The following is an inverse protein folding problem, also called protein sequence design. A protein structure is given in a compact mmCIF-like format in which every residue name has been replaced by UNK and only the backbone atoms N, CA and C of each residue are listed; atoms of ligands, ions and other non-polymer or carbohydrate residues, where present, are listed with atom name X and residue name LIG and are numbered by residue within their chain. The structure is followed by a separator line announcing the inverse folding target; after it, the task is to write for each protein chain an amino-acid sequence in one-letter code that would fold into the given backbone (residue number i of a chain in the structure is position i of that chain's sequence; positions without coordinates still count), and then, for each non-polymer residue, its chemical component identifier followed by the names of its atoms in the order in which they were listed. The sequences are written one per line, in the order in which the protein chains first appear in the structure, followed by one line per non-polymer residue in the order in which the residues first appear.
data_IF_780569068522
#
_entry.id   IF_780569068522
#
_cell.length_a   1.000
_cell.length_b   1.000
_cell.length_c   1.000
_cell.angle_alpha   90.00
_cell.angle_beta   90.00
_cell.angle_gamma   90.00
#
_symmetry.space_group_name_H-M   'P 1'
#
loop_
_entity.id
_entity.type
_entity.pdbx_description
1 polymer ?
#
# COMPACT_ATOMS: atom_id res chain seq x y z
N UNK A 1 -21.35 4.36 0.19
CA UNK A 1 -19.36 4.85 -0.08
C UNK A 1 -18.95 3.45 0.77
N UNK A 2 -18.15 2.86 0.53
CA UNK A 2 -17.51 2.01 1.16
C UNK A 2 -16.61 2.15 2.48
N UNK A 3 -16.12 3.19 2.48
CA UNK A 3 -15.18 4.20 3.38
C UNK A 3 -16.23 4.61 4.36
N UNK A 4 -17.90 4.85 4.27
CA UNK A 4 -18.42 5.56 5.09
C UNK A 4 -18.60 5.20 6.74
N UNK A 5 -17.99 5.65 8.30
CA UNK A 5 -17.92 5.47 9.21
C UNK A 5 -18.68 3.89 9.10
N UNK A 6 -18.35 3.50 10.41
CA UNK A 6 -18.77 1.86 10.49
C UNK A 6 -20.36 1.99 10.74
N UNK A 7 -21.03 2.84 11.67
CA UNK A 7 -22.14 2.67 11.64
C UNK A 7 -23.32 2.95 10.60
N UNK A 8 -23.07 3.50 9.45
CA UNK A 8 -23.23 3.99 8.86
C UNK A 8 -23.04 3.41 7.04
N UNK A 9 -22.24 2.32 7.07
CA UNK A 9 -21.56 1.92 6.09
C UNK A 9 -22.11 0.49 5.75
N UNK A 10 -23.21 0.75 5.05
CA UNK A 10 -24.32 0.08 3.95
C UNK A 10 -23.41 -0.91 3.61
N UNK A 11 -22.06 -1.11 2.92
CA UNK A 11 -21.37 -1.79 2.06
C UNK A 11 -20.42 -2.92 3.47
N UNK A 12 -20.93 -2.66 3.95
CA UNK A 12 -20.31 -3.63 5.22
C UNK A 12 -21.48 -4.64 5.44
N UNK A 13 -22.74 -3.96 5.84
CA UNK A 13 -23.55 -4.75 6.21
C UNK A 13 -24.24 -5.86 4.81
N UNK A 14 -23.57 -5.26 3.61
CA UNK A 14 -23.87 -6.03 2.79
C UNK A 14 -23.22 -6.94 2.81
N UNK A 15 -21.74 -6.71 2.73
CA UNK A 15 -20.92 -8.70 2.94
C UNK A 15 -21.21 -9.03 4.30
N UNK A 16 -21.45 -8.46 5.62
CA UNK A 16 -21.67 -9.05 6.55
C UNK A 16 -23.17 -10.23 6.15
N UNK A 17 -24.27 -9.59 5.68
CA UNK A 17 -25.85 -10.09 5.14
C UNK A 17 -24.90 -11.50 4.26
N UNK A 18 -24.24 -11.23 3.14
CA UNK A 18 -23.67 -12.57 2.43
C UNK A 18 -22.48 -13.29 2.78
N UNK A 19 -22.06 -13.50 4.16
CA UNK A 19 -21.15 -14.03 4.29
C UNK A 19 -22.55 -14.91 5.44
N UNK A 20 -22.86 -14.06 6.29
CA UNK A 20 -24.09 -14.76 6.98
C UNK A 20 -25.09 -16.10 6.38
N UNK A 21 -25.24 -15.65 4.84
CA UNK A 21 -25.79 -16.23 4.16
C UNK A 21 -25.13 -17.67 3.55
N UNK A 22 -24.31 -17.63 4.06
CA UNK A 22 -23.19 -19.12 3.67
C UNK A 22 -22.64 -18.74 1.63
N UNK A 23 -22.39 -17.41 1.26
CA UNK A 23 -22.08 -16.99 0.00
C UNK A 23 -20.47 -17.09 -0.05
N UNK A 24 -19.51 -17.71 -0.78
CA UNK A 24 -18.26 -17.67 -1.09
C UNK A 24 -17.90 -16.60 -1.65
N UNK A 25 -17.52 -16.11 -0.40
CA UNK A 25 -16.75 -14.41 -0.83
C UNK A 25 -15.43 -14.65 -0.14
N UNK A 26 -14.43 -14.34 -1.09
CA UNK A 26 -12.95 -14.70 -1.01
C UNK A 26 -11.85 -13.60 -0.76
N UNK A 27 -12.58 -12.37 -1.09
CA UNK A 27 -12.03 -10.72 -0.86
C UNK A 27 -12.91 -9.73 -0.88
N UNK A 28 -12.60 -8.34 -0.34
CA UNK A 28 -13.38 -7.21 -0.25
C UNK A 28 -12.94 -6.32 -0.83
N UNK A 29 -13.27 -5.17 -2.06
CA UNK A 29 -12.62 -4.62 -3.15
C UNK A 29 -12.89 -3.14 -2.45
N UNK A 30 -12.41 -2.62 -2.62
CA UNK A 30 -12.75 -0.69 -2.23
C UNK A 30 -12.02 -0.13 -3.34
N UNK A 31 -13.16 0.70 -4.17
CA UNK A 31 -12.77 1.57 -4.86
C UNK A 31 -12.44 2.98 -4.82
N UNK A 32 -11.61 3.79 -5.07
CA UNK A 32 -11.03 4.91 -4.52
C UNK A 32 -10.81 6.18 -5.77
N UNK A 33 -12.05 6.82 -5.80
CA UNK A 33 -11.78 7.89 -6.67
C UNK A 33 -12.53 8.97 -6.31
N UNK A 34 -11.28 10.29 -6.93
CA UNK A 34 -12.36 11.27 -7.37
C UNK A 34 -11.33 11.69 -8.71
N UNK A 35 -12.90 12.12 -9.33
CA UNK A 35 -13.15 12.27 -10.69
C UNK A 35 -12.40 13.85 -11.08
N UNK A 36 -12.24 14.78 -10.06
CA UNK A 36 -12.20 15.86 -10.26
C UNK A 36 -11.22 16.81 -8.65
N UNK A 37 -10.62 18.09 -9.23
CA UNK A 37 -10.14 18.59 -8.39
C UNK A 37 -11.28 19.28 -7.36
N UNK A 38 -11.97 20.13 -7.58
CA UNK A 38 -12.97 20.50 -6.75
C UNK A 38 -13.72 19.15 -5.80
N UNK A 39 -14.09 17.89 -6.58
CA UNK A 39 -14.35 17.05 -5.10
C UNK A 39 -13.29 16.53 -4.42
N UNK A 40 -12.12 16.59 -5.04
CA UNK A 40 -11.42 15.99 -4.11
C UNK A 40 -10.97 17.13 -2.83
N UNK A 41 -10.41 18.70 -3.61
CA UNK A 41 -10.12 19.37 -2.50
C UNK A 41 -11.69 19.45 -1.36
N UNK A 42 -13.08 19.33 -1.93
CA UNK A 42 -13.90 19.68 -1.05
C UNK A 42 -14.33 18.60 0.44
N UNK A 43 -13.89 17.16 -0.30
CA UNK A 43 -14.24 16.13 1.01
C UNK A 43 -12.76 15.19 1.28
N UNK A 44 -11.93 15.51 0.98
CA UNK A 44 -10.41 14.93 1.14
C UNK A 44 -9.76 16.36 1.19
N UNK A 45 -8.97 16.63 2.75
CA UNK A 45 -9.44 15.47 3.85
C UNK A 45 -10.88 16.00 4.37
N UNK A 46 -11.47 16.43 4.18
CA UNK A 46 -12.28 17.26 4.92
C UNK A 46 -13.59 16.76 5.50
N UNK A 47 -14.26 15.81 4.41
CA UNK A 47 -15.31 14.95 4.78
C UNK A 47 -14.52 13.66 5.85
N UNK A 48 -15.73 13.28 6.89
CA UNK A 48 -15.38 12.20 7.73
C UNK A 48 -15.06 11.14 7.38
N UNK A 49 -15.68 10.86 6.15
CA UNK A 49 -15.80 9.54 5.49
C UNK A 49 -13.97 9.80 4.88
N UNK A 50 -12.93 10.43 4.82
CA UNK A 50 -11.45 10.10 3.87
C UNK A 50 -10.37 10.46 5.13
N UNK A 51 -11.22 10.82 6.13
CA UNK A 51 -10.19 10.97 7.58
C UNK A 51 -9.67 9.88 7.68
N UNK A 52 -8.27 9.89 8.29
CA UNK A 52 -7.56 8.77 8.40
C UNK A 52 -7.79 7.87 9.52
N UNK A 53 -7.94 8.49 10.82
CA UNK A 53 -8.82 7.95 11.99
C UNK A 53 -10.12 6.56 11.03
N UNK A 54 -11.30 7.39 10.33
CA UNK A 54 -12.37 6.88 9.66
C UNK A 54 -11.98 5.97 8.78
N UNK A 55 -10.59 6.07 7.86
CA UNK A 55 -10.44 4.86 7.05
C UNK A 55 -10.01 3.90 7.91
N UNK A 56 -8.80 4.03 8.59
CA UNK A 56 -8.42 3.37 9.69
C UNK A 56 -9.29 2.19 10.18
N UNK A 57 -10.39 2.37 10.93
CA UNK A 57 -11.37 2.23 11.41
C UNK A 57 -12.10 1.22 10.92
N UNK A 58 -12.45 2.08 9.52
CA UNK A 58 -13.14 1.19 8.27
C UNK A 58 -12.79 0.08 7.91
N UNK A 59 -11.35 -0.25 7.83
CA UNK A 59 -10.38 -1.11 7.51
C UNK A 59 -10.33 -2.06 8.56
N UNK A 60 -10.14 -1.77 9.67
CA UNK A 60 -9.83 -2.67 10.75
C UNK A 60 -11.17 -3.34 10.75
N UNK A 61 -12.68 -2.59 10.72
CA UNK A 61 -13.23 -3.28 11.22
C UNK A 61 -13.64 -4.27 10.07
N UNK A 62 -13.83 -4.04 8.42
CA UNK A 62 -13.88 -5.47 7.41
C UNK A 62 -12.73 -6.15 8.08
N UNK A 63 -11.26 -5.71 8.21
CA UNK A 63 -10.16 -6.92 8.77
C UNK A 63 -10.63 -8.10 9.49
N UNK A 64 -11.63 -7.58 10.30
CA UNK A 64 -12.73 -8.62 11.57
C UNK A 64 -13.46 -9.85 10.69
N UNK A 65 -13.59 -9.32 9.67
CA UNK A 65 -14.59 -10.27 8.89
C UNK A 65 -13.40 -11.80 7.92
N UNK A 66 -12.35 -11.32 8.25
CA UNK A 66 -11.27 -12.39 8.03
C UNK A 66 -10.86 -12.90 6.43
N UNK A 67 -11.20 -11.82 5.76
CA UNK A 67 -10.98 -11.82 4.38
C UNK A 67 -10.12 -11.08 3.84
N UNK A 68 -9.23 -11.10 3.18
CA UNK A 68 -7.87 -10.07 2.33
C UNK A 68 -9.11 -8.72 1.82
N UNK A 69 -8.19 -7.67 1.93
CA UNK A 69 -8.93 -6.83 1.84
C UNK A 69 -8.06 -5.61 0.32
N UNK A 70 -8.68 -5.56 -0.52
CA UNK A 70 -7.68 -4.98 -1.94
C UNK A 70 -8.41 -3.32 -2.22
N UNK A 71 -7.54 -2.51 -2.31
CA UNK A 71 -8.26 -1.25 -2.98
C UNK A 71 -7.87 -1.59 -4.74
N UNK A 72 -9.22 -1.63 -5.56
CA UNK A 72 -9.47 -2.00 -6.01
C UNK A 72 -8.98 -0.58 -7.42
N UNK A 73 -9.53 0.00 -7.20
CA UNK A 73 -9.34 1.20 -8.63
C UNK A 73 -9.11 2.58 -7.47
N UNK A 74 -7.91 3.42 -7.75
CA UNK A 74 -7.62 4.62 -7.81
C UNK A 74 -7.46 5.42 -8.63
N UNK A 75 -8.64 6.58 -8.42
CA UNK A 75 -8.31 7.95 -9.31
C UNK A 75 -8.27 9.10 -8.23
N UNK A 76 -7.10 9.74 -8.34
CA UNK A 76 -6.71 11.17 -7.51
C UNK A 76 -6.36 11.91 -8.16
N UNK A 77 -7.02 13.22 -8.31
CA UNK A 77 -6.81 14.09 -9.46
C UNK A 77 -5.54 14.82 -9.50
N UNK A 78 -4.83 14.37 -10.67
CA UNK A 78 -3.81 15.85 -11.08
C UNK A 78 -3.99 16.94 -11.43
N UNK A 79 -5.43 17.36 -12.03
CA UNK A 79 -5.44 18.58 -12.72
C UNK A 79 -5.27 19.55 -11.60
N UNK A 80 -5.15 21.07 -12.22
CA UNK A 80 -5.42 21.95 -11.90
C UNK A 80 -4.06 22.45 -11.06
N UNK A 81 -4.48 23.83 -10.76
CA UNK A 81 -2.91 24.35 -10.06
C UNK A 81 -2.47 23.50 -8.81
N UNK A 82 -0.81 23.49 -8.76
CA UNK A 82 -0.20 22.34 -8.27
C UNK A 82 -0.94 20.82 -7.85
N UNK A 83 -2.02 20.49 -8.99
CA UNK A 83 -2.29 18.94 -8.64
C UNK A 83 -1.61 17.93 -9.10
N UNK A 84 -0.63 17.79 -9.51
CA UNK A 84 0.43 16.79 -9.84
C UNK A 84 1.08 16.80 -8.01
N UNK A 85 1.27 17.90 -7.39
CA UNK A 85 2.26 17.84 -6.39
C UNK A 85 1.04 17.14 -5.09
N UNK A 86 0.11 17.85 -5.35
CA UNK A 86 -1.14 17.56 -4.13
C UNK A 86 -1.54 15.58 -4.24
N UNK A 87 -1.69 15.61 -5.78
CA UNK A 87 -1.86 13.96 -6.32
C UNK A 87 -0.64 13.45 -5.64
N UNK A 88 0.71 13.73 -5.46
CA UNK A 88 1.39 12.96 -4.93
C UNK A 88 1.58 12.45 -3.30
N UNK A 89 0.97 13.81 -2.77
CA UNK A 89 0.74 13.83 -0.80
C UNK A 89 -0.04 12.98 -0.60
N UNK A 90 -0.95 12.84 -1.61
CA UNK A 90 -2.36 12.30 -0.53
C UNK A 90 -1.87 10.83 -0.65
N UNK A 91 -1.42 9.96 -2.06
CA UNK A 91 -0.96 9.17 -2.20
C UNK A 91 0.01 8.43 -1.72
N UNK A 92 0.96 9.48 -1.58
CA UNK A 92 1.94 8.92 -0.44
C UNK A 92 1.12 8.67 1.28
N UNK A 93 0.04 9.56 1.40
CA UNK A 93 -0.07 9.16 3.16
C UNK A 93 -1.63 8.20 2.66
N UNK A 94 -1.94 7.62 1.57
CA UNK A 94 -2.97 6.56 1.71
C UNK A 94 -2.48 5.08 1.57
N UNK A 95 -1.71 5.41 0.74
CA UNK A 95 -0.70 4.46 0.12
C UNK A 95 -0.09 3.76 1.91
N UNK A 96 1.01 4.50 2.73
CA UNK A 96 1.12 4.25 3.78
C UNK A 96 -0.13 3.99 5.13
N UNK A 97 -1.18 4.44 4.53
CA UNK A 97 -2.08 3.83 5.37
C UNK A 97 -2.56 2.80 5.36
N UNK A 98 -3.17 2.17 3.77
CA UNK A 98 -3.17 0.82 3.19
C UNK A 98 -2.23 -0.08 3.63
N UNK A 99 -0.97 0.39 3.51
CA UNK A 99 0.00 -0.53 3.66
C UNK A 99 0.00 -1.36 5.26
N UNK A 100 -0.13 0.00 6.24
CA UNK A 100 -0.49 -0.35 7.94
C UNK A 100 -1.52 -1.45 7.55
N UNK A 101 -2.72 -1.82 6.99
CA UNK A 101 -3.65 -2.41 7.03
C UNK A 101 -3.07 -3.96 6.85
N UNK A 102 -3.14 -5.10 8.01
CA UNK A 102 -2.31 -6.14 8.18
C UNK A 102 -3.09 -6.76 7.00
N UNK A 103 -4.50 -6.82 6.63
CA UNK A 103 -5.25 -7.85 5.56
C UNK A 103 -5.58 -6.95 3.97
N UNK A 104 -4.37 -6.15 4.41
CA UNK A 104 -4.72 -5.45 2.73
C UNK A 104 -3.41 -6.30 1.98
N UNK A 105 -4.24 -6.93 1.01
CA UNK A 105 -3.30 -8.01 0.30
C UNK A 105 -3.19 -7.05 -1.13
N UNK A 106 -4.06 -6.16 -1.20
CA UNK A 106 -3.50 -5.31 -3.09
C UNK A 106 -3.98 -4.46 -2.95
N UNK A 107 -3.47 -3.44 -3.36
CA UNK A 107 -3.82 -1.80 -4.02
C UNK A 107 -3.38 -2.38 -5.69
N UNK A 108 -4.77 -1.65 -6.42
CA UNK A 108 -4.66 -1.59 -7.67
C UNK A 108 -4.50 0.17 -8.33
N UNK A 109 -3.97 0.37 -8.87
CA UNK A 109 -3.84 1.78 -9.57
C UNK A 109 -4.87 2.10 -10.82
N UNK A 110 -5.72 2.48 -11.53
CA UNK A 110 -6.65 2.75 -12.49
C UNK A 110 -6.04 2.76 -13.92
N UNK A 111 -5.54 3.87 -13.89
CA UNK A 111 -4.91 4.15 -15.16
C UNK A 111 -3.42 4.24 -15.09
N UNK A 112 -2.77 3.41 -16.00
CA UNK A 112 -0.93 4.22 -15.88
C UNK A 112 -1.03 5.37 -16.60
N UNK A 113 -1.88 6.37 -17.51
CA UNK A 113 -1.50 7.37 -18.14
C UNK A 113 -2.30 8.70 -18.25
N UNK A 114 -2.39 9.51 -18.15
CA UNK A 114 -3.17 10.19 -18.40
C UNK A 114 -4.02 10.64 -19.45
N UNK A 115 -5.75 10.77 -19.48
CA UNK A 115 -6.62 10.72 -20.34
C UNK A 115 -6.23 9.44 -21.08
N UNK A 116 -6.41 8.08 -20.57
CA UNK A 116 -6.70 7.03 -21.06
C UNK A 116 -7.67 6.59 -20.21
N UNK A 117 -8.17 7.21 -19.31
CA UNK A 117 -9.32 6.30 -18.16
C UNK A 117 -10.80 6.77 -19.11
N UNK A 118 -11.64 5.58 -18.28
CA UNK A 118 -13.08 6.09 -19.80
C UNK A 118 -14.04 6.91 -19.67
N UNK A 119 -14.32 7.51 -20.22
CA UNK A 119 -14.96 8.81 -20.89
C UNK A 119 -14.36 10.02 -20.07
N UNK A 120 -14.87 10.53 -19.04
CA UNK A 120 -14.88 11.84 -18.80
C UNK A 120 -13.90 11.78 -17.18
N UNK A 121 -13.53 10.34 -16.89
CA UNK A 121 -12.87 10.55 -16.10
C UNK A 121 -10.87 10.67 -16.33
N UNK A 122 -10.99 10.78 -17.12
CA UNK A 122 -9.42 11.22 -17.84
C UNK A 122 -9.40 12.95 -17.37
N UNK A 123 -10.36 13.80 -17.50
CA UNK A 123 -10.58 14.97 -17.29
C UNK A 123 -9.76 15.07 -15.90
N UNK A 124 -9.53 14.15 -15.11
CA UNK A 124 -9.31 14.29 -13.56
C UNK A 124 -7.42 14.31 -13.72
N UNK A 125 -7.03 14.19 -14.94
CA UNK A 125 -5.28 13.50 -15.29
C UNK A 125 -4.72 12.61 -13.64
N UNK A 126 -6.01 11.67 -13.31
CA UNK A 126 -5.79 10.71 -12.47
C UNK A 126 -4.25 9.61 -12.40
N UNK A 127 -3.50 9.58 -13.83
CA UNK A 127 -2.61 8.85 -14.22
C UNK A 127 -1.29 9.09 -13.33
N UNK A 128 -0.26 7.71 -13.10
CA UNK A 128 0.70 7.73 -12.71
C UNK A 128 2.07 8.42 -13.94
N UNK A 129 1.70 8.15 -15.18
CA UNK A 129 2.32 9.29 -16.29
C UNK A 129 1.71 10.43 -16.65
N UNK A 130 2.19 11.10 -17.71
CA UNK A 130 1.40 11.81 -18.38
C UNK A 130 0.96 11.30 -19.62
N UNK A 131 0.21 11.67 -20.60
CA UNK A 131 0.10 11.55 -21.75
C UNK A 131 0.95 11.11 -22.77
N UNK A 132 2.39 11.06 -22.33
CA UNK A 132 3.42 10.55 -23.45
C UNK A 132 4.18 9.84 -22.56
N UNK A 133 3.79 8.85 -21.63
CA UNK A 133 4.03 8.22 -20.94
C UNK A 133 5.83 8.64 -19.79
N UNK A 134 5.32 10.07 -19.44
CA UNK A 134 6.61 10.51 -18.68
C UNK A 134 6.01 10.70 -17.10
N UNK A 135 6.70 10.11 -16.02
CA UNK A 135 6.39 9.83 -15.22
C UNK A 135 6.48 11.01 -13.96
N UNK A 136 5.18 11.34 -13.47
CA UNK A 136 4.62 12.55 -12.96
C UNK A 136 5.17 12.14 -11.39
N UNK A 137 5.60 13.37 -10.96
CA UNK A 137 5.54 13.17 -8.96
C UNK A 137 4.66 12.11 -8.32
N UNK A 138 3.88 12.01 -8.98
CA UNK A 138 3.01 10.15 -8.07
C UNK A 138 3.57 9.05 -8.04
N UNK A 139 4.49 8.86 -9.65
CA UNK A 139 4.90 8.08 -9.94
C UNK A 139 6.36 7.61 -8.68
N UNK A 140 7.38 8.73 -8.92
CA UNK A 140 8.13 8.46 -8.06
C UNK A 140 7.89 8.48 -6.29
N UNK A 141 6.43 9.17 -5.99
CA UNK A 141 6.29 9.05 -4.52
C UNK A 141 5.82 7.33 -4.16
N UNK A 142 5.21 7.01 -5.50
CA UNK A 142 5.04 5.03 -5.10
C UNK A 142 6.43 4.40 -5.53
N UNK A 143 7.70 4.82 -6.22
CA UNK A 143 8.67 4.44 -6.32
C UNK A 143 9.29 3.79 -4.95
N UNK A 144 9.56 5.76 -4.56
CA UNK A 144 10.20 5.83 -3.41
C UNK A 144 9.14 4.77 -2.01
N UNK A 145 8.30 4.77 -1.70
CA UNK A 145 7.72 3.58 -0.67
C UNK A 145 8.20 2.72 -1.02
N UNK A 146 7.37 1.76 -2.44
CA UNK A 146 7.70 0.50 -2.37
C UNK A 146 9.07 -0.10 -2.61
N UNK A 147 9.72 0.64 -3.56
CA UNK A 147 10.88 0.04 -3.60
C UNK A 147 12.01 0.29 -3.24
N UNK A 148 11.39 1.47 -1.99
CA UNK A 148 13.06 1.88 -1.09
C UNK A 148 12.74 1.75 0.24
N UNK A 149 11.61 2.81 0.85
CA UNK A 149 11.35 2.92 1.96
C UNK A 149 10.53 1.57 2.51
N UNK A 150 10.17 0.56 2.10
CA UNK A 150 8.93 -0.29 2.17
C UNK A 150 10.10 -1.74 2.07
N UNK A 151 11.40 -1.80 1.77
CA UNK A 151 12.55 -2.77 1.73
C UNK A 151 13.68 -2.98 2.90
N UNK A 152 14.20 -3.56 2.76
CA UNK A 152 15.01 -3.68 3.93
C UNK A 152 16.71 -3.97 3.72
N UNK A 153 17.47 -2.66 3.76
CA UNK A 153 19.39 -2.82 3.69
C UNK A 153 19.84 -2.68 5.07
N UNK A 154 20.38 -3.64 5.27
CA UNK A 154 21.17 -3.55 6.57
C UNK A 154 23.16 -4.29 6.58
N UNK A 155 23.52 -3.51 7.06
CA UNK A 155 25.15 -4.02 7.51
C UNK A 155 25.39 -3.81 8.94
N UNK A 156 26.00 -4.70 9.18
CA UNK A 156 26.93 -5.08 10.61
C UNK A 156 27.39 -5.75 10.95
N UNK A 157 28.20 -6.24 12.16
CA UNK A 157 29.30 -6.84 12.56
C UNK A 157 28.27 -7.92 13.57
N UNK A 158 28.56 -9.06 13.24
CA UNK A 158 27.96 -10.05 14.58
C UNK A 158 28.82 -10.00 15.84
N UNK A 159 28.46 -10.07 16.47
CA UNK A 159 28.67 -10.37 18.11
C UNK A 159 29.81 -12.12 18.17
N UNK A 160 30.53 -11.68 19.65
CA UNK A 160 30.94 -12.81 19.52
C UNK A 160 30.47 -14.48 19.39
N UNK A 161 29.19 -14.58 19.02
CA UNK A 161 28.39 -15.90 19.04
C UNK A 161 27.82 -16.12 17.33
N UNK A 162 28.60 -15.16 16.91
CA UNK A 162 27.94 -14.80 15.37
C UNK A 162 27.04 -14.46 14.98
N UNK A 163 26.20 -13.60 15.75
CA UNK A 163 24.81 -13.11 15.59
C UNK A 163 24.39 -11.63 15.29
N UNK A 164 23.91 -11.44 14.32
CA UNK A 164 23.69 -10.30 14.04
C UNK A 164 21.89 -9.98 14.12
N UNK A 165 21.00 -8.95 14.57
CA UNK A 165 20.03 -8.34 14.60
C UNK A 165 19.76 -6.95 13.80
N UNK A 166 18.47 -7.73 12.90
CA UNK A 166 17.52 -6.01 12.28
C UNK A 166 16.49 -6.16 12.56
N UNK A 167 15.99 -4.91 12.11
CA UNK A 167 14.45 -4.94 11.64
C UNK A 167 14.24 -4.96 10.35
N UNK A 168 13.55 -5.58 9.54
CA UNK A 168 12.90 -5.93 8.24
C UNK A 168 11.31 -6.17 7.79
N UNK A 169 11.14 -6.28 6.82
CA UNK A 169 9.83 -6.45 5.86
C UNK A 169 10.18 -7.86 5.68
N UNK A 170 9.03 -8.66 5.67
CA UNK A 170 8.57 -9.66 5.17
C UNK A 170 8.66 -9.91 4.31
N UNK A 171 9.93 -11.08 3.67
CA UNK A 171 9.95 -11.08 1.76
C UNK A 171 11.57 -11.90 2.10
N UNK A 172 12.18 -11.84 0.76
CA UNK A 172 13.34 -12.46 0.28
C UNK A 172 14.46 -11.68 0.54
N UNK A 173 15.81 -12.06 1.19
CA UNK A 173 16.21 -11.60 1.35
C UNK A 173 17.95 -12.39 0.71
N UNK A 174 19.01 -11.54 -0.03
CA UNK A 174 20.40 -12.25 0.14
C UNK A 174 21.00 -11.50 1.38
N UNK A 175 22.03 -12.57 1.96
CA UNK A 175 22.43 -12.02 3.32
C UNK A 175 24.05 -12.40 2.59
N UNK A 176 24.60 -11.78 2.49
CA UNK A 176 26.32 -11.76 2.04
C UNK A 176 27.21 -11.87 3.22
N UNK A 177 27.81 -12.72 3.96
CA UNK A 177 28.92 -12.56 4.92
C UNK A 177 29.86 -12.28 4.48
N UNK A 178 31.19 -11.74 5.29
CA UNK A 178 32.41 -11.37 5.00
C UNK A 178 32.91 -12.19 6.56
N UNK A 179 34.25 -13.20 6.32
CA UNK A 179 34.78 -13.56 7.42
C UNK A 179 36.12 -12.12 7.61
N UNK A 180 36.88 -12.46 8.70
CA UNK A 180 37.97 -12.25 9.19
C UNK A 180 39.34 -12.46 8.01
N UNK A 181 39.40 -13.62 7.52
CA UNK A 181 39.84 -13.93 6.67
C UNK A 181 39.42 -13.18 4.95
N UNK A 182 38.67 -12.37 5.49
CA UNK A 182 38.63 -11.70 4.02
C UNK A 182 37.50 -12.73 3.05
N UNK A 183 37.49 -13.74 3.00
CA UNK A 183 36.39 -14.79 2.87
C UNK A 183 34.86 -14.05 2.15
N UNK A 184 34.02 -14.84 1.65
CA UNK A 184 32.79 -14.01 1.22
C UNK A 184 31.99 -15.30 1.22
N UNK A 185 30.65 -15.85 1.53
CA UNK A 185 29.70 -16.57 1.21
C UNK A 185 28.52 -15.23 1.53
N UNK A 186 27.01 -16.27 0.16
CA UNK A 186 26.11 -15.35 0.22
C UNK A 186 25.04 -16.62 0.03
N UNK A 187 23.90 -15.85 1.03
CA UNK A 187 22.62 -16.95 1.51
C UNK A 187 21.43 -16.52 0.57
N UNK A 188 20.66 -17.24 0.29
CA UNK A 188 18.96 -16.46 0.60
C UNK A 188 18.14 -17.32 1.37
N UNK A 189 17.54 -16.30 1.94
CA UNK A 189 16.81 -16.98 3.19
C UNK A 189 15.46 -16.07 2.68
N UNK A 190 13.88 -16.70 3.56
CA UNK A 190 12.82 -15.59 3.35
C UNK A 190 12.60 -16.03 4.74
N UNK A 191 12.18 -14.41 4.95
CA UNK A 191 11.44 -14.34 6.11
C UNK A 191 10.18 -14.34 6.37
N UNK A 192 9.66 -14.73 7.19
CA UNK A 192 8.11 -14.66 7.55
C UNK A 192 7.85 -13.47 7.73
N UNK A 193 6.39 -12.48 7.63
CA UNK A 193 5.38 -12.47 8.35
C UNK A 193 5.62 -12.85 10.13
N UNK A 194 6.26 -12.28 10.77
CA UNK A 194 6.59 -12.28 11.87
C UNK A 194 6.73 -11.44 13.16
N UNK A 195 6.61 -11.46 14.25
CA UNK A 195 7.55 -10.35 15.52
C UNK A 195 8.67 -10.09 15.77
N UNK A 196 8.99 -12.02 15.48
CA UNK A 196 10.66 -12.60 15.64
C UNK A 196 10.83 -13.61 14.88
N UNK A 197 11.86 -13.45 14.23
CA UNK A 197 12.87 -14.86 13.69
C UNK A 197 13.87 -15.01 13.86
N UNK A 198 14.57 -16.41 13.80
CA UNK A 198 15.60 -16.45 14.02
C UNK A 198 15.83 -17.39 12.94
N UNK A 199 17.04 -16.95 12.11
CA UNK A 199 18.10 -17.56 11.21
C UNK A 199 19.41 -17.92 11.21
N UNK A 200 19.65 -19.15 10.83
CA UNK A 200 20.98 -19.81 11.03
C UNK A 200 21.86 -20.00 9.78
N UNK A 201 22.63 -19.46 9.31
CA UNK A 201 23.43 -19.68 8.40
C UNK A 201 24.98 -20.08 8.96
N UNK A 202 25.13 -21.15 8.22
CA UNK A 202 26.65 -21.76 8.41
C UNK A 202 27.41 -21.91 7.31
N UNK A 203 29.10 -21.53 7.85
CA UNK A 203 29.91 -21.03 6.91
C UNK A 203 30.83 -22.34 7.13
N UNK A 204 31.14 -23.56 6.37
CA UNK A 204 32.08 -24.17 6.52
C UNK A 204 33.52 -24.12 5.83
#
# INVERSE_FOLDING_TARGET
MSHKPVAENQYLKQVETLLAAGTPIEGIGFQFHFFSRDNFHKYFPHDPTFQPDNLMTVYERFSQLELPLYITEITIPGSGDNGFTDQAQAVKQLYRLWFSIKRMAGITWWNLADKTAYGNEGQALGGLTDENLTPKPVWHALDQLINQDWTTQCTGKTDEKGRFSFRGFAGTYQINVVLNNERKQSFHISLPEATKALITCTID
#
